data_IF_046530867798
#
_entry.id   IF_046530867798
#
_cell.length_a   1.000
_cell.length_b   1.000
_cell.length_c   1.000
_cell.angle_alpha   90.00
_cell.angle_beta   90.00
_cell.angle_gamma   90.00
#
_symmetry.space_group_name_H-M   'P 1'
#
loop_
_entity.id
_entity.type
_entity.pdbx_description
1 polymer ?
#
# COMPACT_ATOMS: atom_id res chain seq x y z
N UNK A 1 -16.27 7.61 25.34
CA UNK A 1 -15.70 7.08 24.61
C UNK A 1 -13.81 7.16 24.60
N UNK A 2 -12.93 6.70 25.42
CA UNK A 2 -11.55 7.31 25.61
C UNK A 2 -10.67 6.60 24.70
N UNK A 3 -10.45 7.36 23.66
CA UNK A 3 -9.27 7.09 22.78
C UNK A 3 -7.75 6.72 23.83
N UNK A 4 -7.35 5.30 24.10
CA UNK A 4 -5.75 5.40 24.79
C UNK A 4 -5.08 5.92 23.60
N UNK A 5 -4.29 6.71 23.25
CA UNK A 5 -3.12 7.30 22.01
C UNK A 5 -1.86 6.11 23.53
N UNK A 6 -1.68 5.02 22.80
CA UNK A 6 -0.19 4.26 23.47
C UNK A 6 0.61 4.78 22.62
N UNK A 7 1.66 5.94 22.83
CA UNK A 7 3.32 5.51 22.15
C UNK A 7 3.53 4.48 22.24
N UNK A 8 4.03 4.70 20.74
CA UNK A 8 4.41 3.27 20.41
C UNK A 8 3.89 2.91 18.98
N UNK A 9 2.45 2.98 18.28
CA UNK A 9 1.55 2.78 17.72
C UNK A 9 2.50 3.04 16.11
N UNK A 10 3.19 1.65 15.77
CA UNK A 10 3.62 2.16 14.02
C UNK A 10 3.70 1.01 13.88
N UNK A 11 4.09 1.22 12.31
CA UNK A 11 3.76 0.20 11.16
C UNK A 11 5.54 -0.46 11.19
N UNK A 12 6.04 -1.76 11.19
CA UNK A 12 7.20 -1.77 10.86
C UNK A 12 7.14 -2.35 9.96
N UNK A 13 7.52 -2.75 8.73
CA UNK A 13 7.93 -3.17 7.62
C UNK A 13 8.66 -4.01 7.38
N UNK A 14 9.04 -5.07 6.65
CA UNK A 14 9.80 -6.04 6.09
C UNK A 14 11.06 -5.15 5.83
N UNK A 15 12.03 -6.05 6.82
CA UNK A 15 13.31 -5.54 6.60
C UNK A 15 13.98 -6.54 5.86
N UNK A 16 15.29 -6.24 5.08
CA UNK A 16 16.60 -6.70 4.36
C UNK A 16 15.62 -7.05 3.22
N UNK A 17 15.77 -7.78 2.29
CA UNK A 17 15.68 -8.47 0.73
C UNK A 17 14.10 -8.61 0.93
N UNK A 18 13.43 -7.99 0.83
CA UNK A 18 11.97 -7.76 0.50
C UNK A 18 11.24 -7.52 -0.97
N UNK A 19 12.54 -7.31 -2.07
CA UNK A 19 12.03 -7.54 -3.20
C UNK A 19 11.13 -8.29 -4.01
N UNK A 20 9.84 -7.74 -4.43
CA UNK A 20 8.61 -8.46 -4.95
C UNK A 20 7.39 -8.36 -4.13
N UNK A 21 7.59 -7.93 -2.47
CA UNK A 21 6.87 -8.37 -1.57
C UNK A 21 6.04 -7.05 -1.64
N UNK A 22 4.77 -7.38 -1.70
CA UNK A 22 3.98 -6.55 -1.00
C UNK A 22 3.24 -5.97 0.56
N UNK A 23 3.32 -5.21 0.85
CA UNK A 23 2.56 -4.93 2.36
C UNK A 23 1.92 -3.74 1.78
N UNK A 24 0.26 -4.08 2.30
CA UNK A 24 -1.09 -3.51 1.52
C UNK A 24 -1.33 -3.28 3.08
N UNK A 25 -1.96 -1.80 3.27
CA UNK A 25 -3.00 -1.52 4.52
C UNK A 25 -3.87 -0.43 3.19
N UNK A 26 -5.54 -1.15 3.43
CA UNK A 26 -6.38 -0.50 2.48
C UNK A 26 -7.51 -0.16 3.48
N UNK A 27 -8.69 0.74 2.78
CA UNK A 27 -10.18 0.46 3.46
C UNK A 27 -11.05 -0.06 2.08
N UNK A 28 -11.45 -1.41 2.62
CA UNK A 28 -12.49 -1.86 1.37
C UNK A 28 -14.13 -1.46 2.06
N UNK A 29 -14.99 -1.37 1.08
CA UNK A 29 -16.53 -1.27 0.95
C UNK A 29 -16.59 -2.57 -0.21
N UNK A 30 -18.08 -3.07 -0.53
CA UNK A 30 -18.45 -3.45 -1.62
C UNK A 30 -17.88 -2.98 -2.90
N UNK A 31 -17.71 -1.67 -3.36
CA UNK A 31 -17.71 -1.22 -4.59
C UNK A 31 -16.55 0.06 -4.17
N UNK A 32 -15.58 -0.04 -3.49
CA UNK A 32 -15.11 0.74 -3.42
C UNK A 32 -13.78 0.79 -2.43
N UNK A 33 -12.58 0.91 -2.51
CA UNK A 33 -11.23 0.70 -2.56
C UNK A 33 -10.01 1.79 -1.63
N UNK A 34 -9.38 2.04 -1.03
CA UNK A 34 -8.18 3.22 -0.84
C UNK A 34 -7.12 2.76 -0.23
N UNK A 35 -6.09 2.23 -0.84
CA UNK A 35 -4.70 1.54 -0.89
C UNK A 35 -3.60 2.67 -0.25
N UNK A 36 -2.93 1.55 0.94
CA UNK A 36 -1.59 2.09 0.86
C UNK A 36 -0.48 1.39 1.26
N UNK A 37 0.46 1.23 -0.44
CA UNK A 37 1.00 0.16 -0.44
C UNK A 37 2.62 0.30 -0.51
N UNK A 38 3.27 -0.82 0.67
CA UNK A 38 4.50 -0.69 0.26
C UNK A 38 5.06 -2.03 -0.41
N UNK A 39 5.68 -1.32 -1.27
CA UNK A 39 6.61 -1.77 -2.34
C UNK A 39 7.97 -2.33 -1.98
N UNK A 40 8.28 -3.38 -1.54
CA UNK A 40 9.48 -3.88 -0.95
C UNK A 40 10.92 -3.87 -1.73
N UNK A 41 11.96 -4.04 -1.44
CA UNK A 41 13.04 -3.87 -2.34
C UNK A 41 14.55 -4.95 -1.94
N UNK A 42 15.53 -4.92 -2.70
CA UNK A 42 16.94 -5.46 -2.32
C UNK A 42 17.37 -4.83 -0.74
N UNK A 43 17.75 -5.83 -0.19
CA UNK A 43 18.79 -4.98 1.20
C UNK A 43 19.78 -3.94 0.60
N UNK A 44 19.39 -2.20 1.54
CA UNK A 44 19.85 -0.87 1.49
C UNK A 44 19.43 -0.55 0.42
N UNK A 45 18.58 -0.97 -0.25
CA UNK A 45 17.71 0.13 -0.80
C UNK A 45 16.90 0.64 -0.69
N UNK A 46 15.74 1.83 -0.78
CA UNK A 46 14.74 2.26 -0.57
C UNK A 46 13.19 1.71 -0.55
N UNK A 47 12.19 1.40 0.48
CA UNK A 47 10.86 1.30 0.09
C UNK A 47 10.31 2.24 -0.47
N UNK A 48 9.54 1.72 -1.38
CA UNK A 48 8.45 2.94 -2.28
C UNK A 48 7.04 2.38 -1.34
N UNK A 49 6.32 3.56 -0.97
CA UNK A 49 4.55 4.38 -0.71
C UNK A 49 4.29 3.97 -2.23
N UNK A 50 3.57 3.28 -2.64
CA UNK A 50 1.89 3.60 -3.63
C UNK A 50 0.78 3.69 -2.59
N UNK A 51 0.30 4.89 -3.66
CA UNK A 51 -0.99 5.12 -2.60
C UNK A 51 -1.34 6.28 -4.09
N UNK A 52 -3.22 5.98 -4.49
CA UNK A 52 -3.71 6.71 -5.43
C UNK A 52 -4.23 7.84 -4.95
N UNK A 53 -2.91 8.48 -4.46
CA UNK A 53 -3.29 9.51 -3.88
C UNK A 53 -1.58 11.09 -4.25
N UNK A 54 -1.91 12.36 -5.21
CA UNK A 54 -1.07 13.14 -5.44
C UNK A 54 -1.57 14.71 -4.39
N UNK A 55 -0.03 15.25 -4.13
CA UNK A 55 -0.66 17.32 -3.55
C UNK A 55 0.32 17.71 -4.09
N UNK A 56 0.45 18.82 -4.56
CA UNK A 56 2.07 19.58 -5.03
C UNK A 56 3.33 18.65 -5.58
N UNK A 57 3.37 18.09 -6.64
CA UNK A 57 4.13 17.07 -7.45
C UNK A 57 4.80 16.36 -6.23
N UNK A 58 4.50 15.82 -5.10
CA UNK A 58 4.51 15.10 -4.07
C UNK A 58 3.17 14.37 -4.21
N UNK A 59 3.30 12.83 -3.62
CA UNK A 59 2.44 12.26 -3.43
C UNK A 59 1.66 12.63 -2.19
N UNK A 60 0.66 12.81 -1.60
CA UNK A 60 -0.51 11.70 -1.49
C UNK A 60 -2.15 12.55 -1.58
N UNK A 61 -2.43 13.04 -2.39
CA UNK A 61 -4.26 13.44 -2.60
C UNK A 61 -4.94 14.13 -1.41
N UNK A 62 -5.89 14.57 -1.92
CA UNK A 62 -7.10 14.61 -1.13
C UNK A 62 -7.94 14.82 -2.24
N UNK A 63 -8.88 13.73 -2.37
CA UNK A 63 -10.11 13.20 -3.52
C UNK A 63 -11.28 13.65 -2.95
N UNK A 64 -11.76 15.01 -3.42
CA UNK A 64 -12.74 15.65 -3.02
C UNK A 64 -14.11 14.78 -3.40
N UNK A 65 -15.28 14.91 -2.52
CA UNK A 65 -16.36 14.41 -2.67
C UNK A 65 -17.17 15.78 -4.00
N UNK A 66 -17.30 14.99 -5.53
CA UNK A 66 -17.13 16.11 -6.56
C UNK A 66 -18.30 15.02 -6.97
N UNK A 67 -18.85 14.37 -6.52
CA UNK A 67 -20.47 13.52 -6.79
C UNK A 67 -21.59 14.19 -7.55
N UNK A 68 -21.51 15.88 -7.33
CA UNK A 68 -22.48 16.62 -8.09
C UNK A 68 -21.95 16.61 -9.63
N UNK A 69 -20.82 16.57 -9.49
CA UNK A 69 -20.16 16.77 -10.92
C UNK A 69 -19.76 15.46 -11.72
N UNK A 70 -20.42 14.16 -11.03
CA UNK A 70 -20.52 12.85 -11.68
C UNK A 70 -19.33 12.07 -11.26
N UNK A 71 -18.22 12.54 -10.35
CA UNK A 71 -16.99 11.98 -10.03
C UNK A 71 -17.55 10.81 -9.26
N UNK A 72 -16.81 9.76 -8.84
CA UNK A 72 -17.13 8.33 -7.77
C UNK A 72 -16.53 9.28 -6.84
N UNK A 73 -17.28 8.77 -5.78
CA UNK A 73 -16.62 8.63 -4.27
C UNK A 73 -17.44 7.61 -3.24
N UNK A 74 -16.47 7.23 -2.65
CA UNK A 74 -16.75 6.45 -1.47
C UNK A 74 -17.45 7.05 -0.26
N UNK A 75 -18.93 6.08 -0.46
CA UNK A 75 -20.47 6.57 0.00
C UNK A 75 -20.67 5.40 1.05
N UNK A 76 -20.24 3.86 1.02
CA UNK A 76 -20.58 2.74 1.71
C UNK A 76 -19.28 2.79 2.94
N UNK A 77 -19.75 1.97 4.33
CA UNK A 77 -18.66 1.95 5.16
C UNK A 77 -17.94 0.94 4.67
N UNK A 78 -16.80 1.38 5.25
CA UNK A 78 -15.28 0.60 4.97
C UNK A 78 -14.43 0.03 6.23
N UNK A 79 -13.64 -1.50 5.99
CA UNK A 79 -13.47 -2.14 6.66
C UNK A 79 -11.50 -1.64 6.70
N UNK A 80 -11.14 -1.80 7.70
CA UNK A 80 -9.59 -2.00 7.67
C UNK A 80 -9.27 -3.16 7.99
N UNK A 81 -7.98 -3.54 6.39
CA UNK A 81 -7.38 -4.60 6.06
C UNK A 81 -5.97 -4.56 5.84
N UNK A 82 -5.25 -5.36 6.54
CA UNK A 82 -3.64 -5.46 6.22
C UNK A 82 -3.24 -6.92 5.22
N UNK A 83 -2.84 -6.93 4.49
CA UNK A 83 -2.08 -7.98 3.62
C UNK A 83 -0.70 -7.89 3.57
N UNK A 84 -0.45 -8.98 3.01
CA UNK A 84 1.08 -8.96 2.86
C UNK A 84 1.31 -10.06 1.58
N UNK A 85 1.75 -9.92 0.42
CA UNK A 85 1.59 -10.74 -0.40
C UNK A 85 2.59 -10.89 -1.63
N UNK A 86 2.29 -11.54 -3.12
CA UNK A 86 3.66 -11.66 -3.72
C UNK A 86 3.38 -10.76 -4.97
N UNK A 87 3.94 -9.47 -4.91
CA UNK A 87 3.62 -8.45 -6.41
C UNK A 87 5.25 -8.53 -7.35
N UNK A 88 5.38 -9.82 -7.37
CA UNK A 88 6.61 -10.11 -8.30
C UNK A 88 6.64 -10.10 -9.85
N UNK A 89 5.38 -9.80 -10.31
CA UNK A 89 5.08 -9.18 -11.73
C UNK A 89 5.12 -7.48 -12.20
N UNK A 90 5.58 -7.15 -11.06
CA UNK A 90 4.87 -5.49 -10.67
C UNK A 90 5.81 -4.46 -9.99
N UNK A 91 5.90 -5.05 -8.17
CA UNK A 91 6.19 -4.23 -7.65
C UNK A 91 7.28 -3.94 -7.50
N UNK A 92 8.52 -4.24 -7.54
CA UNK A 92 9.73 -3.73 -7.67
C UNK A 92 10.62 -3.78 -9.26
N UNK A 93 11.38 -2.55 -9.29
CA UNK A 93 11.73 -2.27 -10.58
C UNK A 93 11.06 -2.85 -11.64
N UNK A 94 9.31 -2.70 -11.63
CA UNK A 94 8.36 -3.34 -12.55
C UNK A 94 9.02 -4.41 -12.96
N UNK A 95 8.72 -5.37 -11.71
CA UNK A 95 8.83 -7.10 -11.60
C UNK A 95 10.44 -7.61 -11.82
N UNK A 96 11.07 -6.56 -12.31
CA UNK A 96 12.41 -6.83 -12.42
C UNK A 96 13.21 -7.75 -11.46
N UNK A 97 12.75 -7.24 -10.18
CA UNK A 97 13.30 -7.91 -8.92
C UNK A 97 12.32 -8.88 -8.42
N UNK A 98 12.83 -10.29 -7.90
CA UNK A 98 11.81 -11.18 -7.42
C UNK A 98 11.83 -11.49 -6.10
N UNK A 99 10.98 -11.91 -5.25
CA UNK A 99 11.06 -12.03 -4.32
C UNK A 99 12.12 -14.02 -4.08
N UNK A 100 12.59 -13.38 -2.70
CA UNK A 100 13.73 -14.72 -2.70
C UNK A 100 13.33 -16.28 -2.72
N UNK A 101 11.67 -16.84 -3.20
CA UNK A 101 11.35 -17.53 -3.30
C UNK A 101 11.17 -18.23 -4.92
N UNK A 102 11.75 -17.66 -5.84
CA UNK A 102 11.57 -18.25 -7.30
C UNK A 102 13.14 -18.12 -7.84
N UNK A 103 14.24 -18.05 -6.68
CA UNK A 103 15.64 -18.17 -7.55
C UNK A 103 15.96 -20.05 -7.08
N UNK A 104 15.04 -20.50 -6.45
CA UNK A 104 15.45 -22.19 -6.05
C UNK A 104 14.62 -23.10 -6.52
N UNK A 105 13.45 -22.84 -7.63
CA UNK A 105 12.81 -23.87 -8.44
C UNK A 105 13.28 -23.83 -10.51
N UNK A 106 14.51 -24.13 -10.18
CA UNK A 106 15.10 -24.97 -11.67
C UNK A 106 15.31 -26.03 -10.85
#
# INVERSE_FOLDING_TARGET
MMFVHQPGSGIKLLANDSGGVVTAFYLKSEDSELDFEFLGNRKGKPIRVQTNLFCDEYPIRVFKNNRRDGVGFPTQPMQLMATIWDGDSWATNGGKTKSFGLMHRL
#
